data_IF_778663465626
#
_entry.id   IF_778663465626
#
_cell.length_a   1.000
_cell.length_b   1.000
_cell.length_c   1.000
_cell.angle_alpha   90.00
_cell.angle_beta   90.00
_cell.angle_gamma   90.00
#
_symmetry.space_group_name_H-M   'P 1'
#
loop_
_entity.id
_entity.type
_entity.pdbx_description
1 polymer ?
#
# COMPACT_ATOMS: atom_id res chain seq x y z
N UNK A 1 -7.43 -26.25 -7.28
CA UNK A 1 -7.95 -24.62 -7.54
C UNK A 1 -9.70 -24.59 -7.28
N UNK A 2 -10.33 -23.61 -6.33
CA UNK A 2 -11.43 -23.32 -6.75
C UNK A 2 -11.80 -22.84 -8.29
N UNK A 3 -11.70 -23.44 -8.92
CA UNK A 3 -12.26 -22.73 -10.39
C UNK A 3 -13.10 -21.53 -10.68
N UNK A 4 -13.64 -20.71 -9.77
CA UNK A 4 -14.35 -19.53 -9.43
C UNK A 4 -13.32 -18.73 -9.56
N UNK A 5 -11.85 -18.71 -9.10
CA UNK A 5 -11.38 -17.89 -8.32
C UNK A 5 -10.51 -16.82 -9.61
N UNK A 6 -11.16 -16.56 -10.52
CA UNK A 6 -10.67 -15.76 -12.03
C UNK A 6 -9.57 -14.83 -11.50
N UNK A 7 -10.13 -13.59 -10.65
CA UNK A 7 -9.52 -12.45 -10.58
C UNK A 7 -8.32 -12.46 -9.57
N UNK A 8 -7.99 -13.64 -9.31
CA UNK A 8 -6.57 -13.77 -8.39
C UNK A 8 -5.68 -14.18 -9.87
N UNK A 9 -4.21 -13.38 -9.55
CA UNK A 9 -3.53 -13.95 -10.67
C UNK A 9 -3.08 -15.34 -10.36
N UNK A 10 -2.65 -16.47 -11.56
CA UNK A 10 -2.09 -18.23 -10.70
C UNK A 10 -1.45 -18.15 -9.70
N UNK A 11 -0.25 -17.40 -10.00
CA UNK A 11 0.89 -17.60 -8.78
C UNK A 11 0.36 -17.21 -7.44
N UNK A 12 -1.06 -16.38 -7.24
CA UNK A 12 -1.90 -16.23 -5.76
C UNK A 12 -3.02 -16.72 -5.49
N UNK A 13 -3.32 -17.99 -5.92
CA UNK A 13 -4.37 -18.55 -5.87
C UNK A 13 -4.51 -19.68 -4.89
N UNK A 14 -3.36 -19.91 -4.28
CA UNK A 14 -3.10 -20.57 -3.06
C UNK A 14 -2.99 -20.23 -2.26
N UNK A 15 -3.47 -18.32 -1.83
CA UNK A 15 -3.29 -17.87 -0.64
C UNK A 15 -4.85 -17.02 -0.49
N UNK A 16 -5.27 -16.90 -1.68
CA UNK A 16 -6.18 -15.61 -2.03
C UNK A 16 -7.56 -16.24 -2.66
N UNK A 17 -9.02 -16.21 -1.89
CA UNK A 17 -9.81 -16.34 -3.24
C UNK A 17 -10.19 -14.64 -3.99
N UNK A 18 -11.10 -15.00 -4.86
CA UNK A 18 -11.67 -13.68 -5.21
C UNK A 18 -11.93 -12.34 -4.36
N UNK A 19 -12.95 -12.96 -3.37
CA UNK A 19 -13.31 -11.43 -2.26
C UNK A 19 -11.83 -11.04 -1.39
N UNK A 20 -11.02 -11.84 -1.09
CA UNK A 20 -10.08 -11.45 -0.40
C UNK A 20 -9.05 -10.78 -1.21
N UNK A 21 -9.20 -11.06 -2.60
CA UNK A 21 -8.22 -10.43 -3.54
C UNK A 21 -8.17 -8.93 -3.79
N UNK A 22 -10.00 -8.88 -3.59
CA UNK A 22 -10.57 -7.73 -4.32
C UNK A 22 -10.03 -6.67 -2.78
N UNK A 23 -10.16 -7.49 -1.44
CA UNK A 23 -10.58 -6.44 -0.52
C UNK A 23 -8.54 -5.85 -0.25
N UNK A 24 -7.75 -7.26 -0.92
CA UNK A 24 -6.26 -6.50 -0.77
C UNK A 24 -5.61 -5.71 -2.09
N UNK A 25 -5.85 -5.54 -2.94
CA UNK A 25 -6.14 -5.01 -3.55
C UNK A 25 -6.56 -3.18 -3.90
N UNK A 26 -7.65 -3.26 -3.17
CA UNK A 26 -8.50 -2.07 -2.60
C UNK A 26 -7.02 -1.43 -1.35
N UNK A 27 -6.61 -2.31 -0.42
CA UNK A 27 -6.48 -1.96 0.39
C UNK A 27 -4.50 -1.35 -0.14
N UNK A 28 -3.83 -1.99 -0.81
CA UNK A 28 -2.83 -1.54 -1.11
C UNK A 28 -2.66 -0.51 -2.07
N UNK A 29 -3.64 -0.20 -2.83
CA UNK A 29 -3.78 1.14 -4.05
C UNK A 29 -4.37 2.27 -2.66
N UNK A 30 -4.67 2.03 -1.92
CA UNK A 30 -5.58 2.73 -1.35
C UNK A 30 -4.48 3.26 -0.20
N UNK A 31 -3.36 2.10 1.16
CA UNK A 31 -2.25 2.34 1.52
C UNK A 31 -1.24 3.34 0.64
N UNK A 32 -0.92 2.48 -0.40
CA UNK A 32 0.09 3.60 -1.44
C UNK A 32 -0.61 4.92 -1.78
N UNK A 33 -1.39 5.27 -2.32
CA UNK A 33 -2.10 6.79 -2.02
C UNK A 33 -2.15 7.61 -0.92
N UNK A 34 -2.66 6.92 0.48
CA UNK A 34 -2.08 7.27 1.26
C UNK A 34 -0.12 7.75 1.63
N UNK A 35 0.72 6.68 1.09
CA UNK A 35 1.87 6.70 1.87
C UNK A 35 2.73 8.20 1.03
N UNK A 36 2.17 7.88 -0.46
CA UNK A 36 2.95 8.80 -0.86
C UNK A 36 2.37 10.34 -0.35
N UNK A 37 1.02 10.85 0.07
CA UNK A 37 0.38 12.20 -0.14
C UNK A 37 1.19 12.46 1.59
N UNK A 38 1.02 11.55 2.59
CA UNK A 38 1.78 11.44 3.79
C UNK A 38 3.28 11.66 3.55
N UNK A 39 3.98 10.94 2.59
CA UNK A 39 5.23 11.40 2.73
C UNK A 39 5.78 12.71 1.94
N UNK A 40 4.68 13.30 1.29
CA UNK A 40 5.01 14.71 0.80
C UNK A 40 4.91 15.94 1.55
N UNK A 41 3.48 15.57 2.64
CA UNK A 41 3.49 16.37 3.64
C UNK A 41 4.36 16.31 4.85
N UNK A 42 5.31 15.43 5.20
CA UNK A 42 5.78 15.19 5.97
C UNK A 42 7.31 16.04 5.27
N UNK A 43 7.30 15.39 3.89
CA UNK A 43 8.64 16.38 3.57
C UNK A 43 8.77 17.85 3.54
N UNK A 44 7.78 18.40 3.29
CA UNK A 44 7.40 19.72 2.86
C UNK A 44 6.99 20.42 4.48
N UNK A 45 6.91 19.65 5.65
CA UNK A 45 6.42 20.21 7.18
C UNK A 45 8.31 20.11 7.32
N UNK A 46 8.86 19.27 6.61
CA UNK A 46 10.87 18.52 7.41
C UNK A 46 11.25 20.13 6.64
N UNK A 47 11.16 20.67 5.37
CA UNK A 47 11.67 21.63 4.86
C UNK A 47 11.01 23.24 5.99
N UNK A 48 10.48 23.33 6.17
CA UNK A 48 9.55 24.54 6.89
C UNK A 48 10.53 24.26 8.41
N UNK A 49 9.96 23.35 8.76
CA UNK A 49 10.61 23.18 10.42
C UNK A 49 11.30 21.56 10.67
N UNK A 50 12.64 21.46 10.54
CA UNK A 50 13.66 20.27 10.24
C UNK A 50 13.52 20.04 11.77
N UNK A 51 12.83 18.66 12.28
CA UNK A 51 12.74 17.87 13.49
C UNK A 51 13.94 16.97 13.73
N UNK A 52 14.65 16.17 12.36
CA UNK A 52 15.55 15.35 12.32
C UNK A 52 16.67 16.88 12.71
N UNK A 53 17.61 17.18 13.72
CA UNK A 53 18.87 17.75 13.82
C UNK A 53 19.75 16.54 13.86
N UNK A 54 20.01 16.23 12.66
CA UNK A 54 21.78 15.40 13.30
C UNK A 54 22.94 16.36 14.00
N UNK A 55 22.88 16.64 14.98
CA UNK A 55 23.97 16.77 15.56
C UNK A 55 24.70 15.68 15.58
N UNK A 56 25.47 15.52 14.85
CA UNK A 56 27.25 15.39 14.45
C UNK A 56 28.37 16.53 14.95
#
# INVERSE_FOLDING_TARGET
>A
MRDDDDLVPPKWRSLFNNQDWLMHDIMVKSFWAFGVIAALAHLMVWVWRPWLSWAI
#
